data_IF_026470003760
#
_entry.id   IF_026470003760
#
_cell.length_a   1.000
_cell.length_b   1.000
_cell.length_c   1.000
_cell.angle_alpha   90.00
_cell.angle_beta   90.00
_cell.angle_gamma   90.00
#
_symmetry.space_group_name_H-M   'P 1'
#
loop_
_entity.id
_entity.type
_entity.pdbx_description
1 polymer ?
#
# COMPACT_ATOMS: atom_id res chain seq x y z
N UNK A 1 5.78 14.61 4.28
CA UNK A 1 6.74 15.14 3.22
C UNK A 1 7.08 13.61 2.73
N UNK A 2 7.95 12.96 3.46
CA UNK A 2 9.30 11.32 3.02
C UNK A 2 7.73 10.32 3.26
N UNK A 3 7.05 10.57 3.74
CA UNK A 3 5.74 9.58 4.05
C UNK A 3 4.82 8.70 2.56
N UNK A 4 5.05 9.77 1.53
CA UNK A 4 4.71 9.48 0.45
C UNK A 4 5.31 8.62 -0.33
N UNK A 5 6.89 8.43 0.06
CA UNK A 5 7.83 7.53 -0.57
C UNK A 5 7.53 5.46 -0.30
N UNK A 6 6.26 5.17 -0.52
CA UNK A 6 5.82 3.76 -0.52
C UNK A 6 6.86 3.07 -1.02
N UNK A 7 7.25 1.91 -0.47
CA UNK A 7 8.67 1.47 -1.01
C UNK A 7 7.44 0.23 -1.25
N UNK A 8 7.63 -0.52 -2.37
CA UNK A 8 6.74 -0.88 -3.32
C UNK A 8 6.68 -2.45 -3.15
N UNK A 9 7.33 -3.06 -2.20
CA UNK A 9 6.96 -4.25 -1.46
C UNK A 9 6.23 -4.53 -0.77
N UNK A 10 5.02 -4.38 0.03
CA UNK A 10 3.68 -4.38 -0.03
C UNK A 10 2.70 -4.76 -0.91
N UNK A 11 2.84 -3.65 -1.89
CA UNK A 11 2.07 -3.86 -3.14
C UNK A 11 2.71 -4.11 -4.35
N UNK A 12 4.02 -4.57 -4.42
CA UNK A 12 4.48 -4.67 -5.77
C UNK A 12 4.03 -6.32 -6.41
N UNK A 13 4.22 -7.15 -5.48
CA UNK A 13 3.75 -8.26 -5.57
C UNK A 13 2.41 -8.80 -6.21
N UNK A 14 1.85 -7.90 -5.36
CA UNK A 14 -0.10 -8.20 -5.43
C UNK A 14 -0.46 -7.79 -6.84
N UNK A 15 0.17 -6.97 -7.56
CA UNK A 15 -0.28 -6.45 -8.88
C UNK A 15 0.26 -7.29 -10.59
N UNK A 16 1.76 -8.16 -9.81
CA UNK A 16 1.87 -9.01 -10.95
C UNK A 16 1.13 -10.71 -10.82
N UNK A 17 0.24 -10.52 -9.99
CA UNK A 17 -1.05 -12.13 -10.46
C UNK A 17 -2.14 -11.19 -10.82
N UNK A 18 -2.67 -10.20 -11.39
CA UNK A 18 -3.63 -9.79 -11.87
C UNK A 18 -3.52 -9.92 -13.30
N UNK A 19 -3.00 -10.54 -13.82
CA UNK A 19 -3.35 -11.08 -15.67
C UNK A 19 -3.09 -12.07 -16.13
N UNK A 20 -3.99 -13.01 -15.27
CA UNK A 20 -4.93 -14.26 -16.12
C UNK A 20 -6.39 -14.73 -15.62
N UNK A 21 -7.17 -13.80 -15.68
CA UNK A 21 -8.62 -14.29 -15.58
C UNK A 21 -9.44 -13.13 -15.70
N UNK A 22 -9.66 -12.69 -17.23
CA UNK A 22 -10.94 -12.05 -18.07
C UNK A 22 -10.92 -12.26 -19.76
N UNK A 23 -10.94 -13.65 -20.39
CA UNK A 23 -11.01 -13.96 -21.82
C UNK A 23 -11.58 -15.19 -21.53
N UNK A 24 -13.07 -15.13 -21.10
CA UNK A 24 -14.04 -16.21 -21.25
C UNK A 24 -15.28 -16.35 -21.55
N UNK A 25 -16.09 -15.21 -22.19
CA UNK A 25 -17.51 -15.74 -22.48
C UNK A 25 -18.07 -14.32 -23.79
N UNK A 26 -18.14 -14.49 -24.71
CA UNK A 26 -18.57 -13.90 -25.92
C UNK A 26 -18.42 -14.83 -27.46
N UNK A 27 -20.05 -15.44 -27.47
CA UNK A 27 -20.20 -15.49 -28.36
C UNK A 27 -21.75 -15.51 -28.56
N UNK A 28 -22.93 -15.74 -29.60
CA UNK A 28 -22.25 -14.58 -30.59
C UNK A 28 -23.72 -14.03 -31.28
N UNK A 29 -23.51 -13.01 -31.80
CA UNK A 29 -24.46 -13.07 -33.71
C UNK A 29 -24.43 -12.14 -34.49
N UNK A 30 -23.99 -11.72 -35.35
CA UNK A 30 -24.88 -11.41 -36.61
C UNK A 30 -25.85 -9.97 -36.70
N UNK A 31 -25.76 -8.83 -37.68
CA UNK A 31 -25.27 -9.15 -39.15
C UNK A 31 -25.46 -7.24 -39.28
N UNK A 32 -24.64 -7.15 -40.57
CA UNK A 32 -25.33 -5.98 -41.47
C UNK A 32 -24.30 -4.71 -41.80
N UNK A 33 -23.44 -4.53 -42.17
CA UNK A 33 -22.57 -3.17 -43.08
C UNK A 33 -24.29 -2.30 -44.06
N UNK A 34 -23.72 -1.17 -44.37
CA UNK A 34 -22.87 -0.34 -44.89
C UNK A 34 -23.03 1.39 -44.72
N UNK A 35 -22.12 2.05 -45.09
CA UNK A 35 -22.57 3.41 -45.66
C UNK A 35 -21.48 4.55 -45.48
N UNK A 36 -20.97 4.26 -47.09
CA UNK A 36 -19.89 5.51 -47.47
C UNK A 36 -18.42 6.21 -46.54
N UNK A 37 -17.60 6.22 -47.64
CA UNK A 37 -17.22 7.28 -49.14
C UNK A 37 -16.19 8.21 -48.07
N UNK A 38 -15.09 8.58 -48.37
CA UNK A 38 -14.05 9.16 -49.64
C UNK A 38 -13.02 9.63 -49.10
N UNK A 39 -11.89 9.79 -50.11
CA UNK A 39 -10.98 9.05 -50.94
C UNK A 39 -9.64 9.34 -50.99
N UNK A 40 -8.98 8.80 -51.76
CA UNK A 40 -7.44 9.78 -53.25
C UNK A 40 -6.48 10.48 -52.19
N UNK A 41 -5.06 9.89 -52.57
CA UNK A 41 -4.82 9.52 -53.93
C UNK A 41 -3.30 9.23 -53.31
N UNK A 42 -2.61 7.93 -54.74
CA UNK A 42 -1.16 7.88 -54.89
C UNK A 42 0.21 8.77 -54.30
N UNK A 43 1.56 7.86 -54.36
CA UNK A 43 1.86 7.12 -55.21
C UNK A 43 3.59 6.66 -54.34
N UNK A 44 4.62 5.94 -54.81
CA UNK A 44 4.81 5.18 -55.82
C UNK A 44 5.07 3.52 -55.42
N UNK A 45 5.30 2.27 -56.03
CA UNK A 45 6.74 1.36 -55.94
C UNK A 45 7.93 1.36 -55.52
N UNK A 46 8.31 0.38 -54.89
CA UNK A 46 9.21 -0.70 -55.89
C UNK A 46 8.37 -2.11 -55.50
N UNK A 47 9.09 -3.42 -56.09
CA UNK A 47 8.51 -4.66 -56.12
C UNK A 47 9.62 -5.46 -56.22
N UNK A 48 10.19 -6.15 -55.50
CA UNK A 48 11.24 -7.23 -55.80
C UNK A 48 10.56 -8.20 -54.62
N UNK A 49 10.49 -9.79 -55.82
CA UNK A 49 10.33 -10.83 -55.61
C UNK A 49 10.78 -11.60 -55.10
N UNK A 50 10.56 -12.70 -53.65
CA UNK A 50 11.26 -13.57 -53.02
C UNK A 50 12.00 -14.40 -54.07
N UNK A 51 12.40 -15.53 -53.68
CA UNK A 51 12.58 -16.85 -53.01
C UNK A 51 12.25 -17.45 -51.87
N UNK A 52 11.12 -18.80 -51.80
CA UNK A 52 11.70 -19.20 -50.67
C UNK A 52 12.59 -19.48 -50.11
N UNK A 53 13.35 -19.74 -48.83
CA UNK A 53 14.01 -20.91 -48.23
C UNK A 53 13.20 -21.01 -46.45
N UNK A 54 12.65 -22.25 -46.84
CA UNK A 54 12.09 -22.50 -45.48
C UNK A 54 13.24 -23.22 -44.46
N UNK A 55 13.72 -22.34 -43.00
CA UNK A 55 14.02 -23.28 -42.58
C UNK A 55 13.67 -22.05 -40.68
N UNK A 56 12.47 -23.20 -40.53
CA UNK A 56 12.64 -22.65 -38.97
C UNK A 56 13.35 -23.82 -38.13
N UNK A 57 13.91 -23.53 -37.65
CA UNK A 57 14.71 -24.22 -36.08
C UNK A 57 13.29 -24.62 -34.80
N UNK A 58 13.17 -25.75 -35.04
CA UNK A 58 12.03 -26.51 -33.98
C UNK A 58 12.33 -26.15 -32.37
N UNK A 59 11.29 -25.96 -31.60
CA UNK A 59 11.66 -26.09 -30.28
C UNK A 59 12.22 -24.95 -29.33
N UNK A 60 11.62 -24.37 -28.55
CA UNK A 60 12.50 -23.91 -26.85
C UNK A 60 13.32 -25.39 -26.83
N UNK A 61 13.93 -25.36 -26.40
CA UNK A 61 14.72 -26.56 -25.16
C UNK A 61 14.20 -26.38 -23.71
N UNK A 62 13.06 -27.97 -23.29
CA UNK A 62 12.61 -27.75 -22.23
C UNK A 62 14.05 -28.22 -21.80
N UNK A 63 14.35 -27.09 -20.95
CA UNK A 63 15.63 -27.98 -19.56
C UNK A 63 15.05 -28.08 -18.26
N UNK A 64 15.00 -29.71 -18.81
CA UNK A 64 14.24 -29.79 -17.39
C UNK A 64 14.31 -29.50 -16.00
N UNK A 65 14.04 -28.37 -14.82
CA UNK A 65 14.13 -28.40 -13.35
C UNK A 65 14.05 -29.53 -13.00
N UNK A 66 15.72 -30.56 -12.49
CA UNK A 66 15.73 -31.32 -11.83
C UNK A 66 15.50 -30.74 -9.92
N UNK A 67 14.18 -31.09 -9.98
CA UNK A 67 13.54 -31.11 -8.61
C UNK A 67 15.17 -32.43 -8.03
N UNK A 68 15.53 -32.04 -7.09
CA UNK A 68 16.40 -33.56 -6.30
C UNK A 68 15.35 -33.60 -5.74
N UNK A 69 14.50 -35.01 -5.55
CA UNK A 69 14.17 -35.04 -4.42
C UNK A 69 15.05 -35.45 -3.41
N UNK A 70 15.45 -34.96 -2.37
CA UNK A 70 16.41 -34.93 -1.25
C UNK A 70 15.50 -35.23 -0.33
N UNK A 71 15.14 -37.00 -0.42
CA UNK A 71 14.42 -37.74 0.79
C UNK A 71 15.42 -38.12 1.56
N UNK A 72 15.12 -36.84 2.68
CA UNK A 72 15.09 -36.44 4.08
C UNK A 72 13.71 -36.26 4.93
N UNK A 73 14.07 -36.81 6.26
CA UNK A 73 12.79 -36.77 6.49
C UNK A 73 12.32 -36.10 8.07
N UNK A 74 11.65 -34.63 7.57
CA UNK A 74 10.62 -34.75 8.52
C UNK A 74 9.15 -34.85 8.50
N UNK A 75 8.96 -34.94 9.31
CA UNK A 75 7.51 -35.18 9.72
C UNK A 75 6.86 -34.02 9.16
N UNK A 76 6.45 -33.25 7.96
CA UNK A 76 5.82 -32.26 7.80
C UNK A 76 4.53 -31.82 7.84
N UNK A 77 3.50 -31.40 8.71
CA UNK A 77 2.10 -31.25 9.08
C UNK A 77 1.91 -30.96 7.74
N UNK A 78 0.66 -31.71 7.23
CA UNK A 78 0.15 -30.79 6.07
C UNK A 78 -0.46 -30.08 6.40
N UNK A 79 -0.58 -28.69 5.97
CA UNK A 79 -1.02 -27.07 6.36
C UNK A 79 -2.50 -27.29 6.36
N UNK A 80 -3.05 -26.58 7.02
CA UNK A 80 -5.11 -26.89 7.72
C UNK A 80 -5.45 -26.41 6.61
N UNK A 81 -4.49 -25.32 5.28
CA UNK A 81 -5.55 -24.46 4.69
C UNK A 81 -5.15 -24.26 3.51
N UNK A 82 -5.25 -23.67 2.73
CA UNK A 82 -4.26 -22.73 1.87
C UNK A 82 -3.65 -21.65 2.21
N UNK A 83 -4.01 -20.19 3.47
CA UNK A 83 -3.39 -19.50 3.68
C UNK A 83 -2.40 -20.32 4.64
N UNK A 84 -2.24 -20.97 5.29
CA UNK A 84 -1.08 -21.73 5.80
C UNK A 84 0.18 -22.15 4.46
N UNK A 85 -0.31 -23.16 4.16
CA UNK A 85 0.09 -23.22 2.47
C UNK A 85 1.22 -22.07 2.04
N UNK A 86 0.37 -21.12 1.74
CA UNK A 86 0.70 -19.80 1.24
C UNK A 86 2.33 -18.71 2.30
N UNK A 87 1.43 -18.90 3.63
CA UNK A 87 2.72 -18.37 4.98
C UNK A 87 3.82 -19.57 4.71
N UNK A 88 3.96 -20.54 4.66
CA UNK A 88 4.92 -21.57 4.53
C UNK A 88 5.72 -21.01 3.09
N UNK A 89 5.13 -21.23 2.26
CA UNK A 89 5.71 -20.33 0.75
C UNK A 89 6.05 -19.88 0.67
N UNK A 90 5.76 -18.45 1.69
CA UNK A 90 6.56 -17.49 1.92
C UNK A 90 7.44 -16.90 2.59
N UNK A 91 7.47 -18.01 4.06
CA UNK A 91 8.84 -18.20 4.59
C UNK A 91 9.49 -18.68 3.95
N UNK A 92 9.65 -19.84 2.98
CA UNK A 92 10.73 -20.49 2.92
C UNK A 92 11.82 -19.70 2.13
N UNK A 93 13.06 -20.08 2.69
CA UNK A 93 14.34 -19.96 2.06
C UNK A 93 14.72 -18.95 0.81
N UNK A 94 13.84 -19.73 -0.23
CA UNK A 94 13.99 -19.34 -1.79
C UNK A 94 13.17 -17.92 -2.00
N UNK A 95 12.04 -17.68 -1.01
CA UNK A 95 11.03 -16.41 -1.25
C UNK A 95 11.97 -15.48 -0.35
N UNK A 96 12.74 -16.21 0.90
CA UNK A 96 13.12 -14.94 2.05
C UNK A 96 14.47 -14.65 1.37
N UNK A 97 15.05 -15.38 0.28
CA UNK A 97 16.19 -14.73 -0.38
C UNK A 97 16.14 -14.04 -1.72
N UNK A 98 14.66 -14.30 -2.09
CA UNK A 98 14.60 -13.30 -3.42
C UNK A 98 14.33 -11.77 -2.78
N UNK A 99 13.78 -11.85 -2.08
CA UNK A 99 12.91 -10.58 -0.95
C UNK A 99 14.61 -9.61 -0.20
N UNK A 100 15.35 -10.24 0.29
CA UNK A 100 16.65 -9.80 0.72
C UNK A 100 17.50 -9.18 -0.45
N UNK A 101 17.48 -9.70 -2.08
CA UNK A 101 17.90 -9.32 -3.23
C UNK A 101 17.22 -7.68 -3.61
N UNK A 102 16.03 -7.86 -3.85
CA UNK A 102 15.18 -6.95 -4.17
C UNK A 102 15.10 -6.06 -3.42
N UNK A 103 15.16 -6.07 -1.54
CA UNK A 103 15.48 -5.05 -0.81
C UNK A 103 17.10 -4.22 -0.93
N UNK A 104 17.73 -4.79 -1.37
CA UNK A 104 19.11 -4.62 -1.81
C UNK A 104 18.96 -4.12 -3.12
N UNK A 105 18.10 -4.47 -4.32
CA UNK A 105 18.33 -3.42 -5.02
C UNK A 105 17.42 -1.90 -4.77
N UNK A 106 16.37 -2.04 -4.34
CA UNK A 106 15.55 -0.75 -3.71
C UNK A 106 16.51 -0.06 -2.78
N UNK A 107 17.02 -0.40 -1.88
CA UNK A 107 17.97 0.32 -0.91
C UNK A 107 18.96 1.15 -2.02
N UNK A 108 19.81 0.90 -3.53
CA UNK A 108 20.30 1.19 -4.12
C UNK A 108 19.98 2.23 -5.24
N UNK A 109 17.97 1.75 -5.34
CA UNK A 109 17.61 2.78 -6.31
C UNK A 109 16.98 4.01 -5.07
N UNK A 110 16.91 3.79 -4.26
CA UNK A 110 16.43 5.12 -3.07
C UNK A 110 17.44 6.40 -2.93
N UNK A 111 18.40 5.82 -3.24
CA UNK A 111 19.28 7.60 -3.98
C UNK A 111 18.56 8.36 -4.19
N UNK A 112 18.24 7.43 -5.75
CA UNK A 112 17.15 8.82 -6.69
C UNK A 112 16.03 9.12 -6.84
N UNK A 113 15.14 8.35 -5.23
CA UNK A 113 14.00 8.42 -4.86
C UNK A 113 14.54 9.87 -4.07
N UNK A 114 14.82 9.59 -3.22
CA UNK A 114 15.39 10.34 -2.14
C UNK A 114 15.88 11.74 -3.14
N UNK A 115 17.11 11.87 -4.29
CA UNK A 115 17.52 12.86 -4.31
C UNK A 115 16.07 13.67 -5.34
N UNK A 116 14.91 12.60 -5.38
CA UNK A 116 13.97 14.05 -6.11
C UNK A 116 13.15 14.25 -5.30
N UNK A 117 12.73 14.01 -4.02
CA UNK A 117 12.08 14.51 -3.40
C UNK A 117 12.41 15.89 -2.33
N UNK A 118 14.38 15.75 -2.18
CA UNK A 118 14.93 16.87 -2.32
C UNK A 118 15.09 17.95 -2.63
N UNK A 119 14.95 17.94 -3.72
CA UNK A 119 14.86 18.90 -5.11
C UNK A 119 13.31 19.88 -5.08
N UNK A 120 12.35 18.66 -4.63
CA UNK A 120 10.81 19.38 -4.73
C UNK A 120 11.29 20.06 -2.99
N UNK A 121 11.75 19.53 -1.91
CA UNK A 121 11.95 20.35 -0.94
C UNK A 121 12.73 21.80 -1.26
N UNK A 122 13.81 21.36 -1.90
CA UNK A 122 14.80 22.54 -2.20
C UNK A 122 14.47 23.68 -2.26
N UNK A 123 13.25 23.68 -3.23
CA UNK A 123 12.21 25.23 -4.10
C UNK A 123 11.10 25.24 -2.86
N UNK A 124 10.52 24.27 -2.10
CA UNK A 124 9.68 24.50 -0.80
C UNK A 124 10.51 25.16 0.55
N UNK A 125 11.32 24.56 1.02
CA UNK A 125 12.12 25.20 1.99
C UNK A 125 13.28 26.03 1.65
N UNK A 126 14.06 26.77 0.56
CA UNK A 126 14.69 26.81 0.03
C UNK A 126 15.80 26.73 0.65
N UNK A 127 16.29 25.59 0.00
CA UNK A 127 17.78 24.65 0.79
C UNK A 127 18.37 24.99 -0.09
N UNK A 128 19.89 25.32 0.57
CA UNK A 128 21.26 25.41 -0.19
C UNK A 128 21.28 24.12 -0.55
N UNK A 129 22.58 24.02 -1.75
CA UNK A 129 22.92 23.14 -2.20
C UNK A 129 23.47 21.66 -1.42
N UNK A 130 24.65 22.56 -0.38
CA UNK A 130 24.97 21.69 0.95
C UNK A 130 24.31 21.20 1.56
N UNK A 131 23.16 22.00 1.92
CA UNK A 131 22.13 21.68 3.18
C UNK A 131 21.36 20.03 2.51
N UNK A 132 20.83 20.35 0.75
CA UNK A 132 19.94 19.53 -0.02
C UNK A 132 21.18 18.18 -0.06
N UNK A 133 22.66 18.30 -0.44
CA UNK A 133 23.43 17.29 -0.23
C UNK A 133 23.06 16.56 0.93
N UNK A 134 23.69 17.26 2.04
CA UNK A 134 23.73 16.73 3.49
C UNK A 134 22.23 16.04 4.23
N UNK A 135 21.67 16.31 3.24
CA UNK A 135 19.98 15.84 4.04
C UNK A 135 19.85 14.35 3.30
N UNK A 136 20.08 14.64 2.08
CA UNK A 136 19.95 13.46 1.29
C UNK A 136 21.10 12.58 1.54
N UNK A 137 22.17 12.65 1.81
CA UNK A 137 23.22 11.55 2.11
C UNK A 137 22.28 11.02 3.61
N UNK A 138 22.16 11.56 4.76
CA UNK A 138 21.92 11.15 5.95
C UNK A 138 20.54 9.96 5.66
N UNK A 139 19.89 10.57 4.47
CA UNK A 139 18.45 9.98 4.74
C UNK A 139 18.72 8.62 4.08
N UNK A 140 19.70 8.89 3.11
CA UNK A 140 20.19 7.72 2.04
C UNK A 140 20.93 6.25 3.34
N UNK A 141 21.48 7.20 3.87
CA UNK A 141 22.59 6.19 5.00
C UNK A 141 21.26 5.48 6.22
N UNK A 142 19.92 6.14 6.50
CA UNK A 142 19.35 5.48 7.36
C UNK A 142 18.23 4.57 6.45
N UNK A 143 17.81 4.51 4.94
CA UNK A 143 17.32 3.78 4.32
C UNK A 143 18.32 2.35 3.97
N UNK A 144 19.48 2.52 4.18
CA UNK A 144 20.64 1.59 4.01
C UNK A 144 20.81 0.82 5.34
N UNK A 145 20.62 1.86 6.37
CA UNK A 145 20.25 0.91 7.81
C UNK A 145 19.04 0.04 7.96
N UNK A 146 18.13 0.25 7.65
CA UNK A 146 16.82 0.05 7.64
C UNK A 146 16.59 -1.20 6.68
N UNK A 147 17.20 -1.09 5.57
CA UNK A 147 17.69 -2.45 4.20
C UNK A 147 18.47 -3.17 5.36
N UNK A 148 19.30 -3.15 5.76
CA UNK A 148 20.36 -4.11 6.73
C UNK A 148 19.51 -4.61 7.54
N UNK A 149 18.78 -3.87 8.36
CA UNK A 149 17.62 -4.35 9.71
C UNK A 149 16.46 -5.55 9.31
N UNK A 150 16.24 -5.18 8.01
CA UNK A 150 14.99 -5.86 7.10
C UNK A 150 15.52 -7.21 6.66
N UNK A 151 16.69 -7.15 5.82
CA UNK A 151 17.87 -7.94 5.62
C UNK A 151 18.39 -8.90 6.71
N UNK A 152 17.93 -8.64 7.93
CA UNK A 152 19.00 -8.93 8.97
C UNK A 152 17.36 -9.78 9.64
N UNK A 153 16.10 -9.72 9.15
CA UNK A 153 14.97 -9.88 9.90
C UNK A 153 14.42 -11.14 8.91
N UNK A 154 14.73 -11.10 7.72
CA UNK A 154 14.30 -12.10 6.68
C UNK A 154 15.54 -13.33 6.97
N UNK A 155 16.35 -13.39 7.75
CA UNK A 155 17.31 -14.09 7.77
C UNK A 155 17.16 -15.14 9.34
N UNK A 156 16.37 -14.58 10.28
CA UNK A 156 15.29 -14.86 11.02
C UNK A 156 14.85 -15.93 10.86
N UNK A 157 14.85 -17.06 11.14
CA UNK A 157 13.46 -18.12 10.86
C UNK A 157 12.44 -18.13 11.65
N UNK A 158 12.61 -17.33 12.86
CA UNK A 158 11.42 -17.46 13.67
C UNK A 158 10.77 -15.79 13.61
N UNK A 159 11.15 -14.89 13.19
CA UNK A 159 10.57 -13.96 12.33
C UNK A 159 9.39 -13.80 11.62
N UNK A 160 8.14 -13.73 11.74
CA UNK A 160 7.30 -13.87 10.90
C UNK A 160 7.27 -13.16 9.14
N UNK A 161 7.12 -13.53 8.14
CA UNK A 161 7.46 -13.15 6.97
C UNK A 161 6.44 -11.95 6.70
N UNK A 162 5.13 -12.41 7.33
CA UNK A 162 3.99 -11.22 7.65
C UNK A 162 4.12 -10.04 8.61
N UNK A 163 4.84 -10.10 9.53
CA UNK A 163 5.26 -9.06 10.69
C UNK A 163 6.51 -8.39 9.87
N UNK A 164 7.59 -8.51 9.44
CA UNK A 164 8.50 -8.47 8.41
C UNK A 164 7.94 -7.25 7.20
N UNK A 165 6.83 -7.80 6.30
CA UNK A 165 6.33 -6.70 5.52
C UNK A 165 5.31 -5.92 6.07
N UNK A 166 4.63 -6.14 7.10
CA UNK A 166 3.99 -5.13 7.58
C UNK A 166 5.42 -4.09 7.86
N UNK A 167 5.99 -4.13 8.91
CA UNK A 167 7.29 -3.17 9.44
C UNK A 167 7.83 -2.85 7.98
N UNK A 168 8.08 -3.64 7.09
CA UNK A 168 8.55 -2.42 6.20
C UNK A 168 7.49 -1.41 5.14
N UNK A 169 6.25 -1.89 5.23
CA UNK A 169 5.13 -0.83 4.91
C UNK A 169 5.05 0.32 5.90
N UNK A 170 5.57 0.50 6.86
CA UNK A 170 5.18 1.41 8.02
C UNK A 170 6.89 2.22 7.90
N UNK A 171 7.70 1.92 7.55
CA UNK A 171 9.17 2.07 7.37
C UNK A 171 9.24 3.41 7.57
N UNK A 172 8.81 4.71 6.81
CA UNK A 172 8.65 5.83 6.61
C UNK A 172 7.98 6.54 8.05
N UNK A 173 6.65 6.18 8.49
CA UNK A 173 6.33 6.24 10.09
C UNK A 173 7.07 6.04 11.03
N UNK A 174 7.37 4.68 11.20
CA UNK A 174 8.04 4.45 12.34
C UNK A 174 9.66 5.46 12.57
N UNK A 175 10.15 5.81 11.00
CA UNK A 175 11.40 6.64 11.18
C UNK A 175 11.11 8.21 10.82
N UNK A 176 9.74 8.51 11.52
CA UNK A 176 9.46 9.88 11.32
C UNK A 176 10.59 10.79 12.29
N UNK A 177 10.50 10.20 13.42
CA UNK A 177 11.22 10.53 14.46
C UNK A 177 12.75 10.99 14.28
N UNK A 178 13.24 10.06 13.58
CA UNK A 178 14.99 10.21 12.74
C UNK A 178 14.44 11.30 11.81
N UNK A 179 13.52 11.13 10.58
CA UNK A 179 13.57 12.28 9.70
C UNK A 179 13.20 13.21 10.50
N UNK A 180 12.36 14.17 11.39
CA UNK A 180 12.50 15.07 11.88
C UNK A 180 13.32 15.41 12.90
N UNK A 181 14.18 14.24 13.33
CA UNK A 181 15.72 14.74 13.68
C UNK A 181 16.81 15.26 12.50
N UNK A 182 16.86 14.74 11.59
CA UNK A 182 17.61 15.44 10.65
C UNK A 182 17.41 16.53 10.07
N UNK A 183 16.18 16.57 10.26
CA UNK A 183 15.59 18.20 9.46
C UNK A 183 15.55 19.35 10.30
N UNK A 184 16.00 18.81 11.92
CA UNK A 184 15.97 20.05 12.79
C UNK A 184 17.71 20.67 12.86
N UNK A 185 18.44 18.97 12.31
CA UNK A 185 19.45 19.42 12.73
C UNK A 185 19.86 20.34 11.22
N UNK A 186 19.81 20.38 10.07
CA UNK A 186 20.18 20.39 8.84
C UNK A 186 19.52 21.93 8.48
N UNK A 187 18.04 22.04 8.66
CA UNK A 187 17.55 23.04 8.74
C UNK A 187 17.53 24.38 9.72
N UNK A 188 17.92 26.22 9.39
CA UNK A 188 17.38 27.19 9.79
C UNK A 188 16.23 27.17 10.60
N UNK A 189 16.26 27.65 11.78
CA UNK A 189 15.04 27.86 12.39
C UNK A 189 13.56 28.28 11.47
N UNK A 190 13.89 29.23 10.90
CA UNK A 190 12.76 29.58 9.66
C UNK A 190 12.35 28.61 8.79
N UNK A 191 13.48 28.07 8.62
CA UNK A 191 13.25 26.55 7.49
C UNK A 191 12.28 25.58 7.48
N UNK A 192 12.84 24.89 8.91
CA UNK A 192 12.43 24.57 10.08
C UNK A 192 11.03 24.29 10.79
N UNK A 193 10.66 25.77 11.04
CA UNK A 193 8.91 26.31 11.39
C UNK A 193 8.38 26.23 10.06
N UNK A 194 8.80 26.03 8.65
CA UNK A 194 8.18 25.89 7.15
C UNK A 194 7.88 24.53 6.94
N UNK A 195 8.96 24.08 7.33
CA UNK A 195 8.80 22.49 7.20
C UNK A 195 7.85 21.91 8.18
N UNK A 196 7.64 21.96 9.59
CA UNK A 196 7.04 22.07 10.26
C UNK A 196 5.40 22.06 10.12
N UNK A 197 4.70 22.87 9.44
CA UNK A 197 3.75 23.72 8.74
C UNK A 197 3.28 23.06 7.55
N UNK A 198 3.92 22.57 6.82
CA UNK A 198 4.02 21.74 5.48
C UNK A 198 3.84 20.18 5.66
N UNK A 199 4.43 19.54 7.09
CA UNK A 199 4.37 18.07 7.86
C UNK A 199 2.67 18.49 8.35
N UNK A 200 2.03 19.43 8.94
CA UNK A 200 0.89 19.59 9.35
C UNK A 200 -0.04 19.59 8.09
N UNK A 201 0.01 20.33 6.95
CA UNK A 201 -0.87 20.38 6.39
C UNK A 201 -1.06 18.92 5.46
N UNK A 202 0.59 18.36 4.82
CA UNK A 202 0.01 17.09 4.90
C UNK A 202 -0.06 15.79 5.33
N UNK A 203 -0.35 15.96 6.74
CA UNK A 203 -0.37 15.00 7.57
C UNK A 203 -2.28 15.32 7.80
N UNK A 204 -2.64 16.79 7.42
CA UNK A 204 -4.16 17.39 7.63
C UNK A 204 -4.68 16.36 6.00
N UNK A 205 -4.25 16.79 5.30
CA UNK A 205 -4.83 16.25 3.96
C UNK A 205 -5.07 14.65 3.81
N UNK A 206 -4.11 13.88 4.34
CA UNK A 206 -3.69 12.43 4.76
C UNK A 206 -5.23 12.18 5.49
N UNK A 207 -5.28 12.68 6.81
CA UNK A 207 -6.38 12.43 7.59
C UNK A 207 -8.00 12.69 6.89
N UNK A 208 -7.75 13.52 6.85
CA UNK A 208 -9.15 13.88 5.76
C UNK A 208 -9.49 12.99 4.77
N UNK A 209 -8.55 12.77 3.70
CA UNK A 209 -8.55 11.42 2.62
C UNK A 209 -8.71 10.63 3.05
N UNK A 210 -8.31 10.04 4.29
CA UNK A 210 -8.82 8.11 4.65
C UNK A 210 -9.73 8.84 5.46
N UNK A 211 -10.11 9.74 6.49
CA UNK A 211 -11.82 9.72 6.78
C UNK A 211 -12.13 10.09 5.88
N UNK A 212 -12.61 10.58 4.75
CA UNK A 212 -13.80 10.82 3.23
C UNK A 212 -14.01 9.11 2.96
N UNK A 213 -12.87 8.97 2.85
CA UNK A 213 -12.76 7.24 2.38
C UNK A 213 -13.41 6.31 3.18
N UNK A 214 -13.46 5.97 4.37
CA UNK A 214 -13.87 5.27 5.29
C UNK A 214 -15.36 5.46 5.23
N UNK A 215 -15.65 6.91 5.57
CA UNK A 215 -16.76 7.40 5.86
C UNK A 215 -17.89 7.06 3.91
N UNK A 216 -17.37 7.87 3.22
CA UNK A 216 -18.07 6.85 1.79
C UNK A 216 -18.18 4.94 1.92
N UNK A 217 -17.59 4.28 2.80
CA UNK A 217 -17.64 2.70 2.76
C UNK A 217 -18.97 2.27 3.91
N UNK A 218 -19.10 3.25 4.86
CA UNK A 218 -20.27 3.60 5.90
C UNK A 218 -21.06 3.66 5.57
N UNK A 219 -21.34 4.78 5.11
CA UNK A 219 -22.61 5.17 4.12
C UNK A 219 -23.19 4.64 3.11
N UNK A 220 -22.44 3.90 2.60
CA UNK A 220 -22.47 2.58 1.46
C UNK A 220 -23.65 1.78 2.08
N UNK A 221 -23.24 1.32 2.97
CA UNK A 221 -23.48 0.38 3.70
C UNK A 221 -24.96 0.74 4.72
N UNK A 222 -24.74 1.71 5.28
CA UNK A 222 -25.79 2.01 6.48
C UNK A 222 -26.85 2.84 6.25
N UNK A 223 -26.43 3.64 5.27
CA UNK A 223 -27.42 5.01 4.55
C UNK A 223 -27.39 5.98 5.63
N UNK A 224 -26.81 6.75 6.32
CA UNK A 224 -26.62 7.60 7.00
C UNK A 224 -27.18 8.79 6.84
N UNK A 225 -27.62 9.20 7.42
CA UNK A 225 -28.15 11.10 7.61
C UNK A 225 -26.85 12.00 7.58
N UNK A 226 -27.01 13.20 6.63
CA UNK A 226 -26.24 13.99 6.85
C UNK A 226 -25.74 14.28 8.49
N UNK A 227 -26.31 14.79 9.19
CA UNK A 227 -25.82 15.04 10.69
C UNK A 227 -25.18 13.26 11.42
N UNK A 228 -25.47 12.23 10.89
CA UNK A 228 -24.25 11.16 10.95
C UNK A 228 -23.35 10.75 10.14
N UNK A 229 -23.23 12.09 8.86
CA UNK A 229 -22.18 11.74 8.23
C UNK A 229 -21.30 12.72 8.74
N UNK A 230 -21.52 13.53 9.29
CA UNK A 230 -20.47 14.56 9.82
C UNK A 230 -20.36 14.77 11.24
N UNK A 231 -21.19 13.51 12.04
CA UNK A 231 -20.80 12.96 13.05
C UNK A 231 -19.76 11.87 13.25
N UNK A 232 -19.76 11.11 12.08
CA UNK A 232 -18.72 9.80 11.66
C UNK A 232 -17.49 9.99 11.00
N UNK A 233 -17.58 11.33 10.52
CA UNK A 233 -16.77 11.83 9.85
C UNK A 233 -15.34 12.30 10.90
N UNK A 234 -16.32 13.52 11.79
CA UNK A 234 -15.61 13.70 13.17
C UNK A 234 -14.85 12.68 13.59
N UNK A 235 -15.40 11.76 14.12
CA UNK A 235 -15.06 10.48 14.81
C UNK A 235 -13.56 10.16 14.19
N UNK A 236 -13.62 9.66 12.46
CA UNK A 236 -13.09 9.36 11.39
C UNK A 236 -11.81 10.09 11.97
N UNK A 237 -11.50 11.17 11.94
CA UNK A 237 -10.62 12.69 11.92
C UNK A 237 -10.44 12.31 13.13
N UNK A 238 -10.84 12.18 14.48
CA UNK A 238 -10.43 12.66 15.86
C UNK A 238 -9.74 10.85 16.47
N UNK A 239 -10.01 10.12 15.96
CA UNK A 239 -9.55 8.82 16.50
C UNK A 239 -8.40 8.03 15.21
N UNK A 240 -8.05 9.35 14.53
CA UNK A 240 -6.64 8.73 13.33
C UNK A 240 -5.84 8.92 14.37
N UNK A 241 -4.61 7.68 14.31
CA UNK A 241 -3.40 7.58 14.81
C UNK A 241 -2.33 8.65 14.12
N UNK A 242 -2.91 9.64 13.44
CA UNK A 242 -1.98 10.92 13.25
C UNK A 242 -2.72 12.18 13.69
N UNK A 243 -3.89 11.94 14.10
CA UNK A 243 -4.48 13.27 14.43
C UNK A 243 -3.65 14.15 15.29
N UNK A 244 -3.74 15.41 15.60
CA UNK A 244 -2.95 16.12 15.70
C UNK A 244 -4.07 17.96 16.02
N UNK A 245 -4.33 18.20 17.37
CA UNK A 245 -5.13 19.37 17.56
C UNK A 245 -4.55 20.23 17.19
N UNK A 246 -3.98 20.88 16.38
CA UNK A 246 -3.31 21.87 15.54
C UNK A 246 -4.09 21.68 14.17
N UNK A 247 -4.27 20.13 13.84
CA UNK A 247 -4.83 20.56 12.44
C UNK A 247 -6.31 21.02 11.85
N UNK A 248 -6.51 21.91 10.67
CA UNK A 248 -7.56 22.68 10.05
C UNK A 248 -8.12 22.05 9.03
N UNK A 249 -9.07 21.11 9.79
CA UNK A 249 -10.27 20.03 9.58
C UNK A 249 -11.17 20.87 9.47
N UNK A 250 -11.90 20.85 8.48
CA UNK A 250 -13.49 21.67 8.14
C UNK A 250 -14.54 20.34 8.33
N UNK A 251 -15.49 20.45 8.89
CA UNK A 251 -16.83 19.68 9.47
C UNK A 251 -16.30 18.80 10.91
N UNK A 252 -14.90 18.80 11.60
CA UNK A 252 -14.67 18.17 13.29
C UNK A 252 -15.54 19.43 14.30
N UNK A 253 -16.09 20.61 13.64
CA UNK A 253 -17.08 21.41 14.52
C UNK A 253 -18.36 20.37 14.82
N UNK A 254 -18.78 19.61 14.11
CA UNK A 254 -19.70 18.45 14.77
C UNK A 254 -19.71 18.22 16.21
N UNK A 255 -20.85 18.89 16.74
CA UNK A 255 -21.06 18.37 18.07
C UNK A 255 -21.70 16.79 18.29
N UNK A 256 -20.45 16.20 18.57
CA UNK A 256 -20.20 14.68 18.96
C UNK A 256 -20.63 14.16 20.21
N UNK A 257 -21.42 13.22 20.02
CA UNK A 257 -21.76 12.72 21.63
C UNK A 257 -21.07 12.54 22.40
N UNK A 258 -21.54 13.04 23.75
CA UNK A 258 -20.18 12.68 24.98
C UNK A 258 -19.76 11.41 24.95
N UNK A 259 -20.54 10.16 24.57
CA UNK A 259 -19.79 8.70 24.49
C UNK A 259 -18.97 8.83 23.77
N UNK A 260 -18.77 9.35 22.25
CA UNK A 260 -17.58 9.39 21.55
C UNK A 260 -16.53 10.47 21.68
N UNK A 261 -16.24 10.96 22.67
CA UNK A 261 -15.91 11.89 22.79
C UNK A 261 -14.70 11.51 24.40
N UNK A 262 -14.97 10.29 24.89
CA UNK A 262 -14.25 9.57 25.59
C UNK A 262 -12.76 9.05 25.42
N UNK A 263 -11.89 9.18 26.06
CA UNK A 263 -10.50 9.36 25.69
C UNK A 263 -9.89 7.59 25.14
N UNK A 264 -10.90 6.64 26.46
CA UNK A 264 -10.65 5.27 26.11
C UNK A 264 -11.33 4.99 25.53
N UNK A 265 -12.43 5.54 24.20
CA UNK A 265 -13.62 4.63 23.47
C UNK A 265 -12.70 3.96 21.84
N UNK A 266 -13.39 3.34 21.90
CA UNK A 266 -12.73 2.79 20.52
C UNK A 266 -13.28 3.93 19.32
N UNK A 267 -12.66 3.31 18.04
CA UNK A 267 -13.10 4.13 17.37
C UNK A 267 -14.49 3.77 16.56
N UNK A 268 -14.80 2.30 16.73
CA UNK A 268 -15.90 1.38 16.64
C UNK A 268 -16.65 1.53 17.56
N UNK A 269 -16.49 2.02 18.68
CA UNK A 269 -17.59 2.22 19.82
C UNK A 269 -17.87 3.87 19.59
N UNK A 270 -16.80 4.68 19.25
CA UNK A 270 -17.76 5.73 19.34
C UNK A 270 -18.79 5.94 17.75
N UNK A 271 -18.23 5.59 16.22
CA UNK A 271 -18.82 5.88 15.70
C UNK A 271 -20.81 4.52 15.94
N UNK A 272 -20.27 3.43 16.81
CA UNK A 272 -21.50 2.81 17.17
C UNK A 272 -22.63 3.37 18.16
N UNK A 273 -22.29 4.89 18.76
CA UNK A 273 -23.12 5.54 19.57
C UNK A 273 -23.62 6.77 18.51
N UNK A 274 -23.27 6.90 17.46
CA UNK A 274 -24.28 7.95 16.43
C UNK A 274 -25.04 7.08 15.47
N UNK A 275 -24.61 5.72 15.94
CA UNK A 275 -25.92 4.75 14.53
C UNK A 275 -27.25 4.39 15.47
N UNK A 276 -28.05 4.60 14.32
CA UNK A 276 -29.47 3.78 14.72
C UNK A 276 -29.47 2.16 14.82
N UNK A 277 -30.51 1.96 15.74
CA UNK A 277 -30.34 0.06 15.85
C UNK A 277 -30.27 -0.72 14.65
N UNK A 278 -30.85 -0.48 13.61
CA UNK A 278 -30.72 -1.24 12.49
C UNK A 278 -29.25 -0.52 11.77
N UNK A 279 -28.50 0.63 11.86
CA UNK A 279 -27.92 1.04 11.00
C UNK A 279 -25.99 0.27 12.14
N UNK A 280 -26.67 0.07 13.69
CA UNK A 280 -25.44 -0.88 14.34
C UNK A 280 -25.91 -2.75 14.23
N UNK A 281 -26.75 -2.71 13.69
CA UNK A 281 -27.27 -4.26 13.53
C UNK A 281 -26.00 -4.48 12.16
N UNK A 282 -26.31 -3.66 10.71
CA UNK A 282 -25.63 -3.75 9.82
C UNK A 282 -24.00 -3.54 10.51
N UNK A 283 -23.34 -2.68 10.93
CA UNK A 283 -22.53 -2.33 11.16
C UNK A 283 -21.68 -3.13 12.17
N UNK A 284 -22.16 -4.07 13.00
CA UNK A 284 -21.69 -4.80 13.62
C UNK A 284 -21.62 -6.23 12.82
N UNK A 285 -22.66 -6.62 12.26
CA UNK A 285 -22.18 -7.77 11.00
C UNK A 285 -21.58 -7.62 10.07
N UNK A 286 -20.89 -6.05 9.76
CA UNK A 286 -19.54 -5.41 8.88
C UNK A 286 -18.52 -5.75 9.31
N UNK A 287 -18.36 -5.60 10.86
CA UNK A 287 -17.05 -5.26 11.39
C UNK A 287 -16.43 -6.81 11.78
N UNK A 288 -17.97 -8.21 11.31
CA UNK A 288 -17.82 -9.46 11.90
C UNK A 288 -16.74 -10.35 10.46
N UNK A 289 -17.31 -9.52 9.06
CA UNK A 289 -16.96 -9.78 8.14
C UNK A 289 -15.79 -8.72 7.48
N UNK A 290 -14.89 -8.80 8.27
CA UNK A 290 -13.55 -7.91 8.12
C UNK A 290 -13.62 -6.16 7.67
N UNK A 291 -14.82 -5.73 8.64
CA UNK A 291 -15.13 -4.30 8.47
C UNK A 291 -15.07 -3.21 7.27
N UNK A 292 -14.41 -2.05 7.49
CA UNK A 292 -14.76 -1.01 6.26
C UNK A 292 -13.69 -0.52 5.64
N UNK A 293 -12.30 -1.79 5.74
CA UNK A 293 -11.10 -1.11 5.41
C UNK A 293 -10.76 -1.49 4.15
N UNK A 294 -9.62 -1.20 3.26
CA UNK A 294 -9.74 -1.72 2.05
C UNK A 294 -9.08 -3.43 2.20
N UNK A 295 -10.26 -4.05 1.48
CA UNK A 295 -10.18 -5.39 1.55
C UNK A 295 -8.96 -5.64 0.27
N UNK A 296 -8.02 -5.88 0.93
CA UNK A 296 -6.85 -6.94 0.98
C UNK A 296 -7.15 -8.10 1.13
N UNK A 297 -6.79 -9.60 -0.02
CA UNK A 297 -7.48 -11.03 0.14
C UNK A 297 -6.85 -11.46 1.49
N UNK A 298 -6.44 -10.77 2.39
CA UNK A 298 -5.77 -11.22 3.38
C UNK A 298 -6.54 -10.84 5.11
N UNK A 299 -7.89 -10.04 4.89
CA UNK A 299 -8.57 -9.58 6.11
C UNK A 299 -9.62 -11.03 6.29
N UNK A 300 -9.34 -11.54 6.06
CA UNK A 300 -10.34 -12.86 6.49
C UNK A 300 -9.99 -13.97 7.24
N UNK A 301 -8.72 -13.51 8.43
CA UNK A 301 -8.07 -14.81 8.99
C UNK A 301 -8.92 -14.46 10.94
N UNK A 302 -8.73 -13.30 11.24
CA UNK A 302 -9.27 -12.69 13.06
C UNK A 302 -10.50 -13.33 13.47
N UNK A 303 -11.25 -14.19 13.25
CA UNK A 303 -12.46 -14.66 13.64
C UNK A 303 -12.15 -14.22 15.11
N UNK A 304 -13.04 -13.71 16.40
CA UNK A 304 -12.74 -13.46 17.80
C UNK A 304 -13.21 -14.71 17.78
N UNK A 305 -12.82 -15.52 18.56
CA UNK A 305 -13.06 -16.96 19.33
C UNK A 305 -13.55 -16.51 20.81
N UNK A 306 -14.89 -16.35 20.94
CA UNK A 306 -15.47 -16.43 22.17
C UNK A 306 -15.08 -17.16 23.17
N UNK A 307 -14.12 -15.87 24.52
CA UNK A 307 -14.31 -16.67 25.71
C UNK A 307 -15.94 -16.44 26.01
N UNK A 308 -16.31 -17.59 26.37
CA UNK A 308 -17.70 -18.06 27.57
C UNK A 308 -17.36 -18.83 28.42
N UNK A 309 -17.46 -18.22 29.85
CA UNK A 309 -17.21 -18.79 30.93
C UNK A 309 -18.01 -18.64 31.55
#
# INVERSE_FOLDING_TARGET
MFMALSFVLGLGVMALFRSDKDTGNANSSKESSPGKEKSVDKTSSNKTQSPLISNIPNKPKNIPFKIKEEDDGSEDEEPAGPEEAFAQLLNSPEARKLMKGFAGAMSQGADRMIASEIENQKEKLGLSDSQAESIQEKMVSMVKEGTKRFQSQLDDENSSFVEIMESQGEFWSQNEPEINEIMKAELSDDQYATYEREQLVEKTERVQRQATSELDRINRTLELSEEQEDQVFGILVQKSSEYDESMAIEGIEASLPESANAGDITKEDAIRSVLNSEQTEKYNERLEKGGFGRRGPWDRGRGFRGFGG
#
